data_IF_748887390121
#
_entry.id   IF_748887390121
#
_cell.length_a   1.000
_cell.length_b   1.000
_cell.length_c   1.000
_cell.angle_alpha   90.00
_cell.angle_beta   90.00
_cell.angle_gamma   90.00
#
_symmetry.space_group_name_H-M   'P 1'
#
loop_
_entity.id
_entity.type
_entity.pdbx_description
1 polymer ?
#
# COMPACT_ATOMS: atom_id res chain seq x y z
N UNK A 1 -23.08 -9.12 -4.12
CA UNK A 1 -21.97 -8.03 -3.42
C UNK A 1 -20.90 -8.93 -3.65
N UNK A 2 -19.23 -8.97 -4.24
CA UNK A 2 -18.42 -9.79 -4.42
C UNK A 2 -17.70 -9.73 -2.79
N UNK A 3 -17.32 -11.16 -2.36
CA UNK A 3 -16.78 -10.57 -0.98
C UNK A 3 -15.35 -11.20 -0.90
N UNK A 4 -15.04 -11.20 -2.28
CA UNK A 4 -12.90 -11.88 -1.93
C UNK A 4 -12.77 -10.94 -2.70
N UNK A 5 -12.42 -9.81 -2.38
CA UNK A 5 -11.04 -8.74 -2.10
C UNK A 5 -9.93 -9.52 -2.06
N UNK A 6 -8.92 -9.64 -3.09
CA UNK A 6 -7.72 -10.25 -3.28
C UNK A 6 -7.01 -8.79 -3.02
N UNK A 7 -5.89 -9.05 -1.95
CA UNK A 7 -4.33 -8.84 -1.84
C UNK A 7 -3.63 -9.40 -3.11
N UNK A 8 -3.41 -8.22 -4.10
CA UNK A 8 -2.57 -8.58 -5.39
C UNK A 8 -1.28 -8.83 -5.25
N UNK A 9 -0.38 -7.98 -3.80
CA UNK A 9 0.80 -7.35 -3.88
C UNK A 9 1.06 -7.38 -2.78
N UNK A 10 2.17 -7.58 -2.21
CA UNK A 10 2.96 -7.15 -0.92
C UNK A 10 4.70 -7.00 -1.24
N UNK A 11 5.06 -5.91 -0.37
CA UNK A 11 6.20 -5.46 -0.69
C UNK A 11 6.76 -5.08 0.61
N UNK A 12 8.30 -5.39 1.08
CA UNK A 12 8.37 -4.61 2.50
C UNK A 12 9.12 -3.09 1.98
N UNK A 13 9.19 -2.07 3.05
CA UNK A 13 9.62 -1.41 2.35
C UNK A 13 11.76 -1.22 2.32
N UNK A 14 11.96 -0.51 1.49
CA UNK A 14 13.14 -1.08 1.08
C UNK A 14 14.03 0.28 1.98
N UNK A 15 13.50 0.94 2.90
CA UNK A 15 14.13 1.73 3.82
C UNK A 15 14.15 1.66 5.24
N UNK A 16 12.29 1.06 5.51
CA UNK A 16 12.33 0.58 6.93
C UNK A 16 11.96 -0.62 7.05
N UNK A 17 12.95 -1.66 7.70
CA UNK A 17 12.62 -3.10 8.03
C UNK A 17 11.39 -3.49 8.65
N UNK A 18 10.48 -2.83 9.31
CA UNK A 18 9.37 -2.92 9.91
C UNK A 18 8.25 -2.51 9.18
N UNK A 19 8.62 -2.30 8.49
CA UNK A 19 7.47 -1.45 6.83
C UNK A 19 6.68 -2.28 5.69
N UNK A 20 5.83 -2.64 5.80
CA UNK A 20 5.06 -3.30 4.85
C UNK A 20 3.94 -3.08 3.93
N UNK A 21 3.96 -2.89 2.60
CA UNK A 21 2.88 -1.83 1.88
C UNK A 21 2.35 -3.18 0.88
N UNK A 22 1.13 -3.15 0.68
CA UNK A 22 0.32 -4.41 0.21
C UNK A 22 -0.67 -3.51 -0.22
N UNK A 23 -1.00 -4.01 -1.87
CA UNK A 23 -2.13 -3.59 -3.20
C UNK A 23 -3.12 -4.61 -2.83
N UNK A 24 -4.15 -4.33 -3.29
CA UNK A 24 -5.80 -4.79 -2.91
C UNK A 24 -6.48 -4.51 -4.23
N UNK A 25 -7.11 -5.78 -4.78
CA UNK A 25 -8.55 -5.10 -6.11
C UNK A 25 -9.70 -4.40 -5.69
N UNK A 26 -9.52 -4.34 -4.51
CA UNK A 26 -10.48 -2.92 -3.59
C UNK A 26 -10.28 -1.95 -3.81
N UNK A 27 -8.79 -1.11 -4.77
CA UNK A 27 -8.56 -0.15 -4.92
C UNK A 27 -7.59 0.37 -3.87
N UNK A 28 -7.51 0.13 -2.87
CA UNK A 28 -6.60 0.26 -1.96
C UNK A 28 -5.28 -0.08 -1.47
N UNK A 29 -4.48 0.48 -1.72
CA UNK A 29 -3.27 0.16 -0.99
C UNK A 29 -2.64 0.77 0.49
N UNK A 30 -2.44 -0.69 1.18
CA UNK A 30 -2.41 -0.07 2.82
C UNK A 30 -0.57 -0.49 3.33
N UNK A 31 -0.35 1.00 3.93
CA UNK A 31 0.88 0.64 4.99
C UNK A 31 0.86 0.45 5.97
N UNK A 32 1.42 -0.83 6.33
CA UNK A 32 1.51 -1.85 7.85
C UNK A 32 3.10 -1.47 8.63
N UNK A 33 3.19 -1.29 10.19
CA UNK A 33 3.76 -1.46 10.81
C UNK A 33 3.92 -2.87 11.72
N UNK A 34 5.34 -3.40 11.59
CA UNK A 34 5.48 -4.65 12.33
C UNK A 34 4.99 -4.82 14.26
N UNK A 35 4.06 -5.72 14.28
CA UNK A 35 3.67 -6.00 15.72
C UNK A 35 3.78 -5.90 16.67
N UNK A 36 5.42 -6.44 16.78
CA UNK A 36 5.94 -7.03 17.57
C UNK A 36 6.65 -5.68 18.48
N UNK A 37 6.07 -3.97 17.30
CA UNK A 37 6.56 -3.14 18.63
C UNK A 37 5.78 -2.22 18.86
N UNK A 38 4.12 -2.94 18.11
CA UNK A 38 3.20 -2.57 18.94
C UNK A 38 2.17 -2.49 19.75
N UNK A 39 1.12 -1.76 20.31
CA UNK A 39 -0.04 -2.38 21.15
C UNK A 39 -0.75 -2.86 19.62
N UNK A 40 -1.75 -4.00 20.67
CA UNK A 40 -2.84 -4.31 19.12
C UNK A 40 -3.23 -3.47 18.79
N UNK A 41 -3.81 -3.30 17.74
CA UNK A 41 -4.74 -2.45 16.92
C UNK A 41 -4.22 -0.83 15.94
N UNK A 42 -2.73 -0.50 16.32
CA UNK A 42 -2.14 0.37 15.78
C UNK A 42 -1.19 -0.24 14.29
N UNK A 43 -1.31 -1.20 13.79
CA UNK A 43 -0.57 -1.86 12.74
C UNK A 43 -0.92 -1.10 11.33
N UNK A 44 -1.76 -0.91 11.07
CA UNK A 44 -2.05 0.15 10.27
C UNK A 44 -1.91 1.28 10.02
N UNK A 45 -0.67 1.98 9.19
CA UNK A 45 -0.15 3.26 9.65
C UNK A 45 -0.71 4.11 8.68
N UNK A 46 -1.13 3.77 6.94
CA UNK A 46 -1.27 4.66 5.69
C UNK A 46 -2.23 3.77 5.06
N UNK A 47 -3.66 4.49 4.71
CA UNK A 47 -4.84 3.62 3.75
C UNK A 47 -4.31 4.74 2.16
N UNK A 48 -3.69 4.21 1.11
CA UNK A 48 -4.12 5.37 -0.17
C UNK A 48 -5.07 4.76 -0.72
N UNK A 49 -6.25 5.86 -1.25
CA UNK A 49 -7.48 5.07 -1.55
C UNK A 49 -7.94 5.95 -2.62
N UNK A 50 -6.55 6.94 -3.13
CA UNK A 50 -6.38 7.80 -4.77
C UNK A 50 -6.96 6.77 -6.12
N UNK A 51 -6.96 5.79 -5.95
CA UNK A 51 -7.73 5.19 -7.45
C UNK A 51 -9.01 4.81 -7.64
N UNK A 52 -9.63 4.69 -8.36
CA UNK A 52 -11.03 5.17 -9.09
C UNK A 52 -11.70 3.43 -9.32
N UNK A 53 -10.36 2.45 -9.95
CA UNK A 53 -10.83 1.21 -10.26
C UNK A 53 -9.73 0.41 -9.50
N UNK A 54 -9.66 -0.50 -9.83
CA UNK A 54 -8.81 -1.68 -9.28
C UNK A 54 -7.10 -1.63 -9.75
N UNK A 55 -6.36 -1.88 -8.57
CA UNK A 55 -4.87 -1.50 -8.35
C UNK A 55 -4.40 -2.42 -9.33
N UNK A 56 -3.50 -2.31 -10.39
CA UNK A 56 -2.79 -3.10 -10.90
C UNK A 56 -1.43 -3.93 -10.28
N UNK A 57 -0.76 -2.83 -10.20
CA UNK A 57 0.76 -2.86 -9.83
C UNK A 57 0.86 -1.74 -8.55
N UNK A 58 1.79 -1.62 -7.99
CA UNK A 58 2.11 -1.32 -6.58
C UNK A 58 4.23 -0.84 -6.43
N UNK A 59 4.40 -0.08 -5.82
CA UNK A 59 5.71 0.11 -6.00
C UNK A 59 6.61 1.04 -4.40
N UNK A 60 7.27 1.02 -3.59
CA UNK A 60 8.00 1.57 -3.24
C UNK A 60 9.24 2.47 -4.22
N UNK A 61 9.60 3.68 -3.42
CA UNK A 61 10.74 4.40 -4.18
C UNK A 61 11.44 3.62 -3.61
N UNK A 62 12.77 2.85 -4.61
CA UNK A 62 13.52 3.00 -3.72
C UNK A 62 14.93 4.63 -2.89
N UNK A 63 14.92 5.43 -4.05
CA UNK A 63 15.22 6.47 -3.91
C UNK A 63 14.80 7.62 -2.91
N UNK A 64 13.73 7.77 -2.50
CA UNK A 64 13.23 8.38 -1.99
C UNK A 64 12.39 8.04 -0.35
N UNK A 65 12.42 7.89 0.78
CA UNK A 65 11.66 7.27 1.95
C UNK A 65 10.07 7.39 2.07
N UNK A 66 9.58 6.65 2.10
CA UNK A 66 8.01 6.94 2.64
C UNK A 66 6.97 6.72 0.96
N UNK A 67 7.85 7.36 -0.21
CA UNK A 67 7.28 7.53 -1.12
C UNK A 67 6.73 6.05 -1.96
N UNK A 68 5.48 6.21 -2.51
CA UNK A 68 4.98 4.67 -3.19
C UNK A 68 4.80 5.45 -4.54
N UNK A 69 4.56 4.30 -5.69
CA UNK A 69 4.20 4.57 -6.94
C UNK A 69 3.62 3.76 -7.23
N UNK A 70 2.14 4.03 -7.90
CA UNK A 70 1.08 2.85 -8.26
C UNK A 70 0.04 2.97 -9.38
N UNK A 71 0.02 2.11 -10.12
CA UNK A 71 -0.94 2.28 -11.19
C UNK A 71 -2.24 1.36 -11.03
N UNK A 72 -3.44 1.47 -11.99
CA UNK A 72 -4.11 1.16 -11.67
C UNK A 72 -5.39 0.93 -13.28
N UNK A 73 -6.15 0.09 -13.05
CA UNK A 73 -7.07 0.34 -14.35
C UNK A 73 -7.95 1.25 -14.38
N UNK A 74 -7.90 2.37 -14.17
CA UNK A 74 -8.63 3.91 -14.11
C UNK A 74 -7.18 4.55 -15.23
N UNK A 75 -6.26 3.78 -15.25
CA UNK A 75 -5.25 4.57 -16.49
C UNK A 75 -4.75 5.31 -15.97
N UNK A 76 -4.39 5.72 -14.39
CA UNK A 76 -3.91 6.54 -13.65
C UNK A 76 -2.53 6.02 -13.20
N UNK A 77 -1.64 6.64 -12.95
CA UNK A 77 -0.45 6.66 -12.10
C UNK A 77 -0.22 7.22 -10.87
N UNK A 78 -0.22 7.01 -9.70
CA UNK A 78 -0.33 8.07 -8.90
C UNK A 78 1.44 7.71 -7.79
N UNK A 79 1.92 8.87 -7.56
CA UNK A 79 2.82 8.85 -6.76
C UNK A 79 2.43 9.36 -5.26
N UNK A 80 2.46 8.48 -4.56
CA UNK A 80 1.88 9.46 -2.77
C UNK A 80 2.88 9.23 -2.10
N UNK A 81 2.67 10.22 -0.95
CA UNK A 81 3.49 10.44 0.38
C UNK A 81 2.50 10.05 1.23
N UNK A 82 2.73 9.32 2.45
CA UNK A 82 2.09 9.60 3.67
C UNK A 82 2.56 10.88 4.40
N UNK A 83 1.81 11.01 4.94
CA UNK A 83 1.65 12.67 5.68
C UNK A 83 2.40 12.01 7.15
#
# INVERSE_FOLDING_TARGET
MDMNKRVIQLLWSPHHETILGTASNDRRICVWRDLAKIKHGDELLFVHNGHTNEVSDFGWNPAEPWMIESCGEDNVLQTCQPD
#
